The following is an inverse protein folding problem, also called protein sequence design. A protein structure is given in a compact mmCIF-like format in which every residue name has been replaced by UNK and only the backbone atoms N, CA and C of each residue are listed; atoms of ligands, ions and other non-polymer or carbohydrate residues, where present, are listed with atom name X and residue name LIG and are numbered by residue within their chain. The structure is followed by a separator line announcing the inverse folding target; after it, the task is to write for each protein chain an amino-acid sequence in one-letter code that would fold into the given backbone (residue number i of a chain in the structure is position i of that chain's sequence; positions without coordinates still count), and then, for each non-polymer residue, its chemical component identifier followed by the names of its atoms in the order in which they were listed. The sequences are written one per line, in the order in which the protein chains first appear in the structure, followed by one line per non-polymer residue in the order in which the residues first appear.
data_IF_197168419439
#
_entry.id   IF_197168419439
#
_cell.length_a   1.000
_cell.length_b   1.000
_cell.length_c   1.000
_cell.angle_alpha   90.00
_cell.angle_beta   90.00
_cell.angle_gamma   90.00
#
_symmetry.space_group_name_H-M   'P 1'
#
loop_
_entity.id
_entity.type
_entity.pdbx_description
1 polymer ?
#
# COMPACT_ATOMS: atom_id res chain seq x y z
N UNK A 1 9.89 -34.51 -12.13
CA UNK A 1 8.64 -34.06 -12.71
C UNK A 1 8.88 -32.51 -12.78
N UNK A 2 9.86 -31.78 -11.79
CA UNK A 2 10.21 -30.75 -12.01
C UNK A 2 10.98 -29.74 -13.29
N UNK A 3 11.52 -30.44 -14.27
CA UNK A 3 12.05 -29.87 -15.25
C UNK A 3 10.69 -29.57 -16.25
N UNK A 4 9.89 -30.36 -16.38
CA UNK A 4 9.06 -30.03 -17.34
C UNK A 4 7.86 -29.14 -17.01
N UNK A 5 7.78 -28.55 -15.58
CA UNK A 5 6.91 -27.49 -14.76
C UNK A 5 7.53 -25.98 -15.27
N UNK A 6 8.71 -26.59 -15.06
CA UNK A 6 9.54 -24.85 -15.67
C UNK A 6 9.64 -24.38 -17.05
N UNK A 7 9.76 -25.48 -17.50
CA UNK A 7 9.70 -25.32 -18.97
C UNK A 7 8.17 -24.75 -19.71
N UNK A 8 7.25 -25.20 -19.02
CA UNK A 8 5.81 -24.98 -19.46
C UNK A 8 5.21 -23.45 -18.98
N UNK A 9 5.80 -23.07 -17.68
CA UNK A 9 5.60 -21.82 -16.94
C UNK A 9 6.30 -20.68 -17.64
N UNK A 10 7.91 -21.12 -18.42
CA UNK A 10 8.54 -20.10 -19.27
C UNK A 10 8.16 -19.91 -20.32
N UNK A 11 7.21 -20.87 -20.80
CA UNK A 11 6.17 -21.11 -22.09
C UNK A 11 5.53 -19.98 -22.28
N UNK A 12 4.63 -20.44 -21.01
CA UNK A 12 3.28 -20.12 -20.82
C UNK A 12 3.41 -17.98 -20.98
N UNK A 13 4.79 -17.63 -19.87
CA UNK A 13 5.13 -16.42 -19.87
C UNK A 13 5.57 -15.89 -20.96
N UNK A 14 6.18 -16.44 -22.14
CA UNK A 14 6.64 -15.73 -23.41
C UNK A 14 5.60 -16.00 -24.36
N UNK A 15 4.18 -16.56 -23.66
CA UNK A 15 3.36 -16.52 -25.08
C UNK A 15 2.41 -14.70 -24.55
N UNK A 16 2.36 -15.07 -23.07
CA UNK A 16 1.30 -13.85 -22.84
C UNK A 16 1.93 -12.75 -23.39
N UNK A 17 3.25 -12.32 -22.89
CA UNK A 17 4.49 -11.19 -23.35
C UNK A 17 3.96 -11.05 -24.98
N UNK A 18 4.15 -11.83 -25.54
CA UNK A 18 4.67 -12.36 -26.96
C UNK A 18 2.40 -11.68 -27.46
N UNK A 19 1.47 -11.98 -26.71
CA UNK A 19 0.10 -11.87 -27.30
C UNK A 19 0.09 -10.25 -27.33
N UNK A 20 0.40 -9.56 -27.17
CA UNK A 20 0.02 -7.98 -26.88
C UNK A 20 2.12 -7.06 -27.19
N UNK A 21 1.52 -6.36 -28.34
CA UNK A 21 3.07 -5.33 -28.40
C UNK A 21 2.83 -3.89 -27.40
N UNK A 22 3.35 -3.79 -26.57
CA UNK A 22 3.14 -2.33 -25.77
C UNK A 22 4.23 -0.99 -26.53
N UNK A 23 3.74 -0.32 -27.21
CA UNK A 23 4.34 0.73 -27.42
C UNK A 23 4.04 1.89 -27.36
N UNK A 24 3.28 2.17 -26.72
CA UNK A 24 2.78 3.45 -25.88
C UNK A 24 2.08 3.73 -25.23
N UNK A 25 2.15 4.15 -23.94
CA UNK A 25 1.07 4.39 -22.78
C UNK A 25 1.11 5.81 -22.45
N UNK A 26 0.04 5.98 -22.38
CA UNK A 26 -0.87 7.48 -21.91
C UNK A 26 -0.84 7.82 -20.51
N UNK A 27 -0.60 8.55 -20.00
CA UNK A 27 -0.90 8.52 -18.53
C UNK A 27 -1.54 9.78 -18.11
N UNK A 28 -2.73 10.04 -17.81
CA UNK A 28 -3.51 11.12 -17.43
C UNK A 28 -3.61 11.09 -15.64
N UNK A 29 -3.82 12.70 -15.75
CA UNK A 29 -3.14 13.02 -14.39
C UNK A 29 -1.63 13.15 -14.16
N UNK A 30 -0.87 13.41 -15.17
CA UNK A 30 0.80 12.99 -15.24
C UNK A 30 1.25 14.32 -13.93
N UNK A 31 0.30 15.10 -14.23
CA UNK A 31 1.14 16.16 -12.85
C UNK A 31 1.25 16.11 -11.62
N UNK A 32 0.39 15.12 -11.18
CA UNK A 32 0.53 14.45 -9.92
C UNK A 32 1.73 13.31 -9.30
N UNK A 33 1.87 13.57 -8.06
CA UNK A 33 2.98 12.41 -7.37
C UNK A 33 3.14 10.99 -8.25
N UNK A 34 1.80 10.32 -8.19
CA UNK A 34 1.53 8.96 -8.70
C UNK A 34 1.81 8.99 -10.08
N UNK A 35 0.97 10.15 -10.37
CA UNK A 35 0.81 10.18 -12.36
C UNK A 35 2.34 10.19 -12.87
N UNK A 36 3.31 11.22 -12.30
CA UNK A 36 4.66 11.19 -13.17
C UNK A 36 5.65 9.95 -12.45
N UNK A 37 5.18 9.89 -11.41
CA UNK A 37 6.21 8.46 -10.78
C UNK A 37 5.41 7.22 -11.77
N UNK A 38 4.29 6.93 -11.89
CA UNK A 38 3.92 5.91 -12.77
C UNK A 38 4.58 6.40 -14.25
N UNK A 39 4.43 7.20 -14.47
CA UNK A 39 4.88 8.13 -16.08
C UNK A 39 6.18 7.63 -16.58
N UNK A 40 7.01 7.89 -15.38
CA UNK A 40 8.59 7.78 -15.24
C UNK A 40 8.93 6.02 -15.01
N UNK A 41 8.10 5.16 -14.39
CA UNK A 41 8.28 3.67 -14.28
C UNK A 41 7.90 3.41 -15.97
N UNK A 42 6.97 3.66 -16.29
CA UNK A 42 6.40 3.07 -17.71
C UNK A 42 7.73 3.48 -18.99
N UNK A 43 8.36 4.53 -18.73
CA UNK A 43 9.65 5.62 -19.87
C UNK A 43 10.41 4.22 -19.84
N UNK A 44 10.53 3.23 -18.90
CA UNK A 44 11.54 1.79 -18.68
C UNK A 44 11.13 0.87 -19.10
N UNK A 45 9.95 0.59 -19.88
CA UNK A 45 9.63 -0.57 -20.24
C UNK A 45 8.75 -0.40 -21.44
N UNK A 46 8.81 0.89 -21.72
CA UNK A 46 8.14 0.77 -23.26
C UNK A 46 8.72 2.33 -24.26
N UNK A 47 8.80 1.95 -25.65
CA UNK A 47 9.36 3.39 -26.34
C UNK A 47 8.93 4.65 -25.89
N UNK A 48 7.27 4.86 -25.69
CA UNK A 48 6.63 5.97 -25.86
C UNK A 48 5.82 6.27 -24.67
N UNK A 49 6.05 7.59 -24.06
CA UNK A 49 4.99 7.45 -22.85
C UNK A 49 4.51 8.93 -23.14
N UNK A 50 3.05 9.23 -23.11
CA UNK A 50 2.35 10.64 -22.90
C UNK A 50 2.08 10.76 -21.71
N UNK A 51 2.57 12.07 -21.05
CA UNK A 51 1.97 12.79 -20.22
C UNK A 51 1.11 14.29 -20.80
N UNK A 52 -0.22 13.63 -19.70
CA UNK A 52 -1.41 14.36 -20.08
C UNK A 52 -1.73 15.10 -18.76
N UNK A 53 -2.28 16.42 -18.65
CA UNK A 53 -2.78 17.10 -17.44
C UNK A 53 -3.84 17.62 -17.87
N UNK A 54 -4.17 18.69 -17.40
CA UNK A 54 -5.60 19.89 -17.72
C UNK A 54 -4.84 21.38 -18.47
N UNK A 55 -3.47 21.66 -18.33
CA UNK A 55 -2.75 22.03 -20.01
C UNK A 55 -1.20 21.59 -19.62
N UNK A 56 -0.86 22.18 -20.94
CA UNK A 56 0.54 21.62 -21.06
C UNK A 56 1.50 22.22 -19.98
N UNK A 57 1.60 23.12 -19.53
CA UNK A 57 2.37 23.52 -18.67
C UNK A 57 2.38 22.42 -17.82
N UNK A 58 0.98 22.12 -16.74
CA UNK A 58 1.31 21.22 -16.07
C UNK A 58 1.43 19.64 -16.06
N UNK A 59 2.04 19.08 -17.49
CA UNK A 59 2.48 17.92 -17.75
C UNK A 59 4.18 18.16 -17.98
N UNK A 60 4.27 19.56 -18.49
CA UNK A 60 5.56 19.69 -18.58
C UNK A 60 6.02 20.13 -16.57
N UNK A 61 5.34 20.57 -16.14
CA UNK A 61 5.97 20.34 -14.37
C UNK A 61 5.86 18.84 -14.05
N UNK A 62 4.93 18.04 -14.66
CA UNK A 62 5.43 16.59 -14.12
C UNK A 62 6.24 15.92 -15.27
N UNK A 63 6.72 16.13 -16.03
CA UNK A 63 7.65 15.49 -16.63
C UNK A 63 9.07 16.03 -15.77
N UNK A 64 8.93 17.51 -15.70
CA UNK A 64 10.30 18.22 -15.20
C UNK A 64 10.66 17.71 -13.67
N UNK A 65 9.34 17.10 -12.91
CA UNK A 65 9.39 16.31 -11.36
C UNK A 65 9.78 14.88 -11.91
N UNK A 66 9.54 13.99 -12.75
CA UNK A 66 9.40 13.07 -12.75
C UNK A 66 11.24 12.68 -13.30
N UNK A 67 11.72 13.59 -13.73
CA UNK A 67 13.28 13.33 -14.34
C UNK A 67 14.01 13.80 -13.29
N UNK A 68 13.63 14.85 -12.58
CA UNK A 68 14.49 15.17 -11.43
C UNK A 68 14.21 13.71 -10.38
N UNK A 69 13.16 13.16 -9.90
CA UNK A 69 12.50 12.54 -9.51
C UNK A 69 13.55 10.88 -9.44
N UNK A 70 13.36 10.48 -10.84
CA UNK A 70 14.72 9.06 -11.02
C UNK A 70 15.48 9.18 -11.75
N UNK A 71 16.16 10.67 -12.27
CA UNK A 71 17.16 10.74 -12.97
C UNK A 71 17.39 9.65 -14.25
N UNK A 72 16.71 9.32 -14.55
CA UNK A 72 17.18 8.35 -15.99
C UNK A 72 16.87 8.87 -17.51
N UNK A 73 17.34 8.62 -18.37
CA UNK A 73 17.52 9.13 -19.54
C UNK A 73 16.14 9.16 -20.26
N UNK A 74 15.72 7.94 -20.17
CA UNK A 74 14.54 7.38 -20.52
C UNK A 74 13.24 8.45 -20.38
N UNK A 75 13.14 8.65 -19.22
CA UNK A 75 12.14 9.77 -18.95
C UNK A 75 12.34 11.20 -20.01
N UNK A 76 12.78 11.60 -20.15
CA UNK A 76 13.39 12.59 -20.92
C UNK A 76 13.43 12.31 -22.32
N UNK A 77 13.67 11.00 -22.58
CA UNK A 77 13.79 10.76 -24.31
C UNK A 77 12.72 10.40 -25.09
N UNK A 78 11.83 9.47 -23.89
CA UNK A 78 10.71 8.62 -24.58
C UNK A 78 9.09 9.17 -24.37
N UNK A 79 9.06 10.68 -23.50
CA UNK A 79 8.47 11.09 -23.01
C UNK A 79 7.63 12.38 -24.06
N UNK A 80 6.31 12.44 -24.43
CA UNK A 80 5.87 13.60 -24.50
C UNK A 80 5.38 14.17 -23.76
N UNK A 81 4.61 15.54 -24.23
CA UNK A 81 3.41 16.28 -22.88
C UNK A 81 2.49 16.73 -23.63
N UNK A 82 0.86 16.84 -23.22
CA UNK A 82 0.08 17.29 -23.59
C UNK A 82 -0.98 17.60 -22.98
N UNK A 83 -1.82 18.12 -23.29
CA UNK A 83 -3.22 18.73 -22.67
C UNK A 83 -4.11 17.90 -23.05
N UNK A 84 -5.36 17.76 -21.64
CA UNK A 84 -6.38 17.33 -21.88
C UNK A 84 -7.43 17.98 -23.67
N UNK A 85 -7.19 18.97 -23.36
CA UNK A 85 -8.16 19.86 -24.86
C UNK A 85 -7.86 19.75 -26.18
N UNK A 86 -6.54 19.32 -26.16
CA UNK A 86 -6.25 18.87 -27.88
C UNK A 86 -5.37 18.12 -28.07
N UNK A 87 -4.47 17.73 -26.88
CA UNK A 87 -3.70 16.27 -27.27
C UNK A 87 -4.27 14.74 -27.09
N UNK A 88 -5.39 14.70 -26.54
CA UNK A 88 -6.13 13.68 -25.29
C UNK A 88 -6.48 12.75 -26.67
N UNK A 89 -7.58 13.28 -27.61
CA UNK A 89 -8.24 12.18 -28.58
C UNK A 89 -6.66 11.51 -29.70
N UNK A 90 -6.12 12.73 -29.98
CA UNK A 90 -4.86 11.81 -30.89
C UNK A 90 -3.85 11.29 -30.23
N UNK A 91 -3.78 11.60 -28.89
CA UNK A 91 -3.14 10.37 -27.86
C UNK A 91 -3.57 8.96 -27.83
N UNK A 92 -4.87 9.16 -27.39
CA UNK A 92 -5.71 8.17 -27.28
C UNK A 92 -5.69 6.65 -28.61
N UNK A 93 -5.90 7.29 -29.92
CA UNK A 93 -5.45 6.83 -31.40
C UNK A 93 -4.56 5.44 -30.94
N UNK A 94 -3.18 6.23 -30.36
CA UNK A 94 -2.40 5.18 -30.71
C UNK A 94 -1.85 4.60 -29.31
N UNK A 95 -2.64 4.82 -28.02
CA UNK A 95 -2.61 4.41 -26.57
C UNK A 95 -2.47 2.84 -26.80
N UNK A 96 -1.72 2.40 -26.37
CA UNK A 96 -1.85 0.64 -25.99
C UNK A 96 -2.34 0.45 -24.61
N UNK A 97 -1.70 1.09 -23.57
CA UNK A 97 -1.87 1.57 -22.46
C UNK A 97 -3.02 2.94 -22.22
N UNK A 98 -3.68 3.02 -21.22
CA UNK A 98 -4.32 4.15 -20.37
C UNK A 98 -4.54 4.45 -19.65
N UNK A 99 -3.48 5.13 -18.60
CA UNK A 99 -3.71 5.01 -17.38
C UNK A 99 -3.68 6.03 -16.66
N UNK A 100 -4.70 6.06 -15.54
CA UNK A 100 -5.59 7.32 -15.06
C UNK A 100 -4.94 7.24 -13.62
N UNK A 101 -4.39 8.47 -13.22
CA UNK A 101 -3.93 8.70 -12.30
C UNK A 101 -4.56 10.50 -11.40
N UNK A 102 -5.88 10.77 -12.02
CA UNK A 102 -6.10 12.14 -11.60
C UNK A 102 -6.71 11.78 -9.96
N UNK A 103 -7.22 13.08 -9.39
CA UNK A 103 -7.77 13.20 -8.03
C UNK A 103 -8.63 12.17 -7.85
N UNK A 104 -8.34 11.62 -6.57
CA UNK A 104 -9.47 10.63 -6.07
C UNK A 104 -10.95 10.78 -5.54
N UNK A 105 -11.43 11.10 -6.79
CA UNK A 105 -12.90 11.75 -6.55
C UNK A 105 -13.82 11.03 -7.80
N UNK A 106 -14.84 10.11 -7.74
CA UNK A 106 -15.60 9.64 -8.56
C UNK A 106 -15.88 10.17 -9.59
N UNK A 107 -16.34 11.59 -9.36
CA UNK A 107 -17.00 11.80 -10.59
C UNK A 107 -16.12 12.61 -11.71
N UNK A 108 -14.93 13.15 -11.10
CA UNK A 108 -13.76 13.17 -12.17
C UNK A 108 -13.38 12.57 -12.62
N UNK A 109 -12.84 11.57 -12.01
CA UNK A 109 -12.41 9.77 -12.97
C UNK A 109 -13.64 9.43 -14.05
N UNK A 110 -15.13 9.45 -13.81
CA UNK A 110 -16.37 9.05 -14.62
C UNK A 110 -16.37 9.86 -15.79
N UNK A 111 -16.13 11.28 -15.44
CA UNK A 111 -15.72 12.39 -16.39
C UNK A 111 -14.67 12.60 -17.66
N UNK A 112 -13.17 11.76 -17.25
CA UNK A 112 -12.22 11.31 -17.95
C UNK A 112 -12.52 10.06 -18.44
N UNK A 113 -13.18 9.08 -17.75
CA UNK A 113 -13.23 8.04 -18.64
C UNK A 113 -14.42 7.94 -19.56
N UNK A 114 -15.05 8.65 -19.75
CA UNK A 114 -16.26 8.96 -20.58
C UNK A 114 -15.20 10.11 -21.90
N UNK A 115 -14.57 10.44 -21.90
CA UNK A 115 -13.60 10.76 -22.98
C UNK A 115 -12.48 10.04 -23.72
N UNK A 116 -11.88 8.97 -22.36
CA UNK A 116 -11.21 7.71 -22.95
C UNK A 116 -12.21 6.97 -23.64
N UNK A 117 -12.93 6.01 -23.43
CA UNK A 117 -14.57 5.72 -23.89
C UNK A 117 -14.46 6.17 -25.54
N UNK A 118 -14.56 7.11 -25.32
CA UNK A 118 -14.95 7.86 -27.09
C UNK A 118 -13.72 7.83 -28.24
N UNK A 119 -12.54 8.05 -27.45
CA UNK A 119 -11.01 8.15 -28.67
C UNK A 119 -10.19 6.83 -28.52
N UNK A 120 -10.05 5.73 -27.40
CA UNK A 120 -9.57 4.89 -27.06
C UNK A 120 -9.96 3.62 -28.57
N UNK A 121 -8.64 3.05 -28.86
CA UNK A 121 -8.90 1.99 -29.57
C UNK A 121 -10.00 0.60 -28.45
N UNK A 122 -10.21 -0.19 -28.99
CA UNK A 122 -11.06 -0.83 -28.68
C UNK A 122 -10.79 -2.37 -28.14
N UNK A 123 -9.30 -2.41 -27.93
CA UNK A 123 -8.60 -3.53 -27.73
C UNK A 123 -7.50 -2.44 -26.61
N UNK A 124 -7.02 -1.22 -26.52
CA UNK A 124 -6.72 -0.23 -25.33
C UNK A 124 -6.87 -0.47 -24.29
N UNK A 125 -5.71 -1.30 -23.30
CA UNK A 125 -6.16 -1.58 -22.24
C UNK A 125 -5.92 0.33 -21.41
N UNK A 126 -7.16 0.07 -20.19
CA UNK A 126 -7.56 1.09 -19.35
C UNK A 126 -7.24 0.95 -17.84
N UNK A 127 -6.11 1.28 -16.90
CA UNK A 127 -5.32 1.37 -16.12
C UNK A 127 -5.98 2.71 -15.14
N UNK A 128 -6.62 2.33 -13.53
CA UNK A 128 -6.40 3.41 -13.08
C UNK A 128 -5.59 3.03 -11.68
N UNK A 129 -4.96 4.18 -11.02
CA UNK A 129 -4.19 3.88 -9.80
C UNK A 129 -5.26 4.39 -8.69
N UNK A 130 -6.20 4.04 -8.62
CA UNK A 130 -7.34 4.72 -7.58
C UNK A 130 -6.42 3.98 -6.53
N UNK A 131 -6.60 4.31 -5.49
CA UNK A 131 -6.38 3.82 -3.97
C UNK A 131 -7.35 3.43 -2.92
N UNK A 132 -8.76 3.56 -3.53
CA UNK A 132 -9.68 2.82 -2.80
C UNK A 132 -11.24 3.18 -3.72
N UNK A 133 -11.62 3.36 -4.79
CA UNK A 133 -12.73 3.58 -5.29
C UNK A 133 -13.30 2.15 -6.18
N UNK A 134 -14.18 1.80 -6.14
CA UNK A 134 -14.63 0.77 -6.64
C UNK A 134 -14.22 0.76 -8.33
N UNK A 135 -13.45 -0.22 -8.37
CA UNK A 135 -13.08 -0.88 -10.18
C UNK A 135 -14.71 -1.22 -10.93
N UNK A 136 -15.71 -2.15 -10.30
CA UNK A 136 -16.90 -1.97 -10.89
C UNK A 136 -17.32 -0.55 -10.92
N UNK A 137 -17.66 0.21 -10.23
CA UNK A 137 -18.62 1.14 -9.99
C UNK A 137 -17.85 2.48 -11.15
N UNK A 138 -16.50 2.30 -10.93
CA UNK A 138 -16.21 3.20 -12.32
C UNK A 138 -16.57 2.59 -13.80
N UNK A 139 -16.44 1.28 -13.69
CA UNK A 139 -17.07 0.12 -14.82
C UNK A 139 -18.22 0.73 -15.16
N UNK A 140 -19.40 1.38 -14.54
CA UNK A 140 -20.80 1.26 -14.52
C UNK A 140 -21.21 2.15 -15.61
N UNK A 141 -22.03 1.44 -16.67
CA UNK A 141 -22.47 2.30 -17.66
C UNK A 141 -21.62 2.67 -19.39
N UNK A 142 -20.35 2.15 -18.99
CA UNK A 142 -19.31 1.58 -20.06
C UNK A 142 -19.57 0.43 -20.54
N UNK A 143 -19.02 0.35 -22.10
CA UNK A 143 -19.65 -0.31 -23.22
C UNK A 143 -18.87 -1.85 -22.85
N UNK A 144 -19.09 -2.43 -23.27
CA UNK A 144 -18.70 -4.47 -23.06
C UNK A 144 -16.99 -4.43 -23.49
N UNK A 145 -16.84 -3.63 -24.83
CA UNK A 145 -14.98 -3.50 -24.47
C UNK A 145 -14.65 -2.77 -24.00
N UNK A 146 -15.11 -1.67 -23.22
CA UNK A 146 -14.19 -1.16 -22.29
C UNK A 146 -13.93 -1.32 -21.28
N UNK A 147 -15.69 -2.49 -20.76
CA UNK A 147 -15.65 -3.41 -19.30
C UNK A 147 -14.27 -4.36 -19.01
N UNK A 148 -14.32 -5.08 -20.35
CA UNK A 148 -13.29 -6.25 -20.77
C UNK A 148 -11.64 -5.74 -20.35
N UNK A 149 -11.44 -4.12 -21.14
CA UNK A 149 -10.06 -4.08 -20.67
C UNK A 149 -9.73 -2.87 -20.10
N UNK A 150 -11.11 -2.83 -18.67
CA UNK A 150 -10.23 -2.00 -17.35
C UNK A 150 -10.10 -2.57 -16.38
N UNK A 151 -8.86 -2.20 -15.16
CA UNK A 151 -8.75 -2.76 -14.18
C UNK A 151 -8.16 -1.82 -13.03
N UNK A 152 -7.49 -1.95 -12.15
CA UNK A 152 -7.22 -1.09 -10.97
C UNK A 152 -5.51 -1.89 -11.36
N UNK A 153 -4.69 -1.06 -11.37
CA UNK A 153 -3.11 -1.03 -11.35
C UNK A 153 -2.57 -0.20 -10.52
N UNK A 154 -2.80 -0.79 -8.73
CA UNK A 154 -2.71 0.15 -7.91
C UNK A 154 -1.05 0.41 -7.43
N UNK A 155 0.02 1.56 -8.13
CA UNK A 155 0.90 1.13 -7.77
C UNK A 155 0.79 1.87 -6.19
N UNK A 156 2.14 1.82 -5.48
CA UNK A 156 2.19 2.49 -3.98
C UNK A 156 2.99 3.66 -4.31
N UNK A 157 2.92 4.29 -3.37
CA UNK A 157 3.62 5.75 -3.36
C UNK A 157 5.34 5.59 -2.85
N UNK A 158 6.64 6.08 -3.20
CA UNK A 158 6.73 6.10 -4.47
C UNK A 158 6.50 5.06 -5.44
N UNK A 159 6.24 5.56 -6.48
CA UNK A 159 5.71 4.27 -7.41
C UNK A 159 7.12 3.74 -8.49
N UNK A 160 8.20 4.65 -8.32
CA UNK A 160 9.63 4.50 -8.83
C UNK A 160 10.68 3.35 -7.49
N UNK A 161 10.10 3.52 -6.32
CA UNK A 161 10.94 2.98 -5.13
C UNK A 161 10.20 1.34 -4.66
N UNK A 162 8.77 1.46 -4.77
CA UNK A 162 8.13 0.62 -3.84
C UNK A 162 7.69 -0.36 -5.20
N UNK A 163 7.92 -1.52 -4.86
CA UNK A 163 7.66 -2.50 -5.68
C UNK A 163 6.37 -2.97 -5.77
N UNK A 164 5.59 -3.40 -4.56
CA UNK A 164 4.54 -3.72 -4.59
C UNK A 164 3.13 -3.42 -5.44
N UNK A 165 2.20 -4.11 -5.93
CA UNK A 165 1.69 -3.95 -6.78
C UNK A 165 0.17 -4.67 -6.59
N UNK A 166 -1.05 -3.69 -6.09
CA UNK A 166 -2.18 -4.43 -6.61
C UNK A 166 -2.87 -4.58 -7.83
N UNK A 167 -3.41 -5.67 -8.41
CA UNK A 167 -4.33 -5.69 -10.01
C UNK A 167 -5.68 -6.06 -9.24
N UNK A 168 -6.38 -4.88 -9.84
CA UNK A 168 -8.25 -5.49 -9.41
C UNK A 168 -8.71 -5.74 -10.56
N UNK A 169 -8.91 -6.79 -11.03
CA UNK A 169 -10.00 -6.98 -12.05
C UNK A 169 -11.57 -6.78 -11.79
N UNK A 170 -12.11 -5.92 -12.51
CA UNK A 170 -13.05 -5.75 -12.34
C UNK A 170 -14.36 -6.73 -12.90
N UNK A 171 -15.37 -7.30 -12.45
CA UNK A 171 -16.54 -8.45 -12.49
C UNK A 171 -16.35 -9.03 -14.62
N UNK A 172 -15.88 -8.02 -15.26
CA UNK A 172 -16.48 -7.91 -16.81
C UNK A 172 -15.00 -8.06 -17.49
N UNK A 173 -13.88 -7.85 -16.74
CA UNK A 173 -12.57 -7.78 -17.34
C UNK A 173 -12.10 -9.16 -17.75
N UNK A 174 -11.43 -9.30 -18.81
CA UNK A 174 -10.87 -10.54 -19.63
C UNK A 174 -9.62 -11.06 -18.81
N UNK A 175 -10.03 -12.32 -18.46
CA UNK A 175 -9.23 -13.03 -17.52
C UNK A 175 -7.81 -12.73 -18.28
N UNK A 176 -7.87 -12.72 -19.73
CA UNK A 176 -6.31 -13.17 -20.36
C UNK A 176 -5.71 -11.81 -20.44
N UNK A 177 -6.49 -10.85 -20.59
CA UNK A 177 -5.77 -9.48 -20.13
C UNK A 177 -5.36 -9.61 -18.71
N UNK A 178 -5.55 -9.59 -17.63
CA UNK A 178 -5.12 -9.74 -16.51
C UNK A 178 -4.01 -10.52 -16.43
N UNK A 179 -3.85 -11.52 -16.96
CA UNK A 179 -2.63 -12.49 -17.08
C UNK A 179 -1.75 -11.56 -17.39
N UNK A 180 -1.81 -10.98 -18.78
CA UNK A 180 -1.04 -10.40 -19.82
C UNK A 180 -0.52 -9.23 -18.93
N UNK A 181 -1.22 -8.58 -18.21
CA UNK A 181 -0.75 -7.28 -17.88
C UNK A 181 0.37 -7.95 -16.21
N UNK A 182 -0.47 -8.59 -15.66
CA UNK A 182 0.42 -9.20 -14.20
C UNK A 182 1.84 -9.21 -15.54
N UNK A 183 2.19 -10.23 -15.87
CA UNK A 183 3.18 -10.68 -16.92
C UNK A 183 4.29 -9.54 -17.00
N UNK A 184 3.67 -8.38 -17.93
CA UNK A 184 4.05 -7.39 -18.00
C UNK A 184 4.35 -6.72 -17.01
N UNK A 185 3.70 -6.54 -16.19
CA UNK A 185 4.32 -5.55 -14.75
C UNK A 185 5.19 -6.44 -14.15
N UNK A 186 5.34 -7.80 -14.03
CA UNK A 186 6.51 -8.19 -13.32
C UNK A 186 8.00 -8.26 -14.14
N UNK A 187 7.56 -8.39 -15.21
CA UNK A 187 8.52 -8.52 -16.43
C UNK A 187 9.15 -7.22 -16.72
N UNK A 188 8.43 -6.54 -16.85
CA UNK A 188 8.44 -5.19 -18.00
C UNK A 188 9.18 -4.26 -17.04
N UNK A 189 8.09 -3.53 -15.91
CA UNK A 189 8.26 -2.84 -14.81
C UNK A 189 8.97 -3.33 -13.21
N UNK A 190 9.49 -4.43 -13.23
CA UNK A 190 9.77 -5.04 -11.82
C UNK A 190 8.87 -4.80 -10.72
N UNK A 191 7.76 -5.30 -11.06
CA UNK A 191 6.49 -5.30 -9.97
C UNK A 191 6.18 -6.22 -8.75
N UNK A 192 6.05 -6.39 -8.21
CA UNK A 192 5.61 -7.76 -7.07
C UNK A 192 3.98 -7.45 -7.40
N UNK A 193 3.53 -8.38 -8.11
CA UNK A 193 1.99 -8.60 -8.42
C UNK A 193 1.17 -9.30 -7.45
N UNK A 194 0.22 -8.44 -6.56
CA UNK A 194 -0.63 -9.15 -5.55
C UNK A 194 -2.11 -8.78 -6.52
N UNK A 195 -2.58 -9.55 -7.01
CA UNK A 195 -4.28 -9.92 -7.28
C UNK A 195 -4.98 -9.69 -5.85
N UNK A 196 -5.94 -8.42 -6.09
CA UNK A 196 -6.96 -8.29 -4.93
C UNK A 196 -8.53 -8.40 -5.61
N UNK A 197 -9.70 -8.57 -4.79
CA UNK A 197 -10.80 -8.30 -5.16
C UNK A 197 -11.10 -6.87 -5.48
N UNK A 198 -12.32 -6.48 -5.50
CA UNK A 198 -13.05 -4.60 -5.65
C UNK A 198 -13.56 -4.85 -4.67
N UNK A 199 -12.31 -4.54 -2.90
CA UNK A 199 -13.19 -3.97 -1.88
C UNK A 199 -12.51 -3.13 -1.97
N UNK A 200 -13.68 -2.53 -0.45
CA UNK A 200 -12.77 -0.76 -0.20
C UNK A 200 -11.18 -0.85 0.52
N UNK A 201 -10.72 -0.04 -0.22
CA UNK A 201 -9.25 -0.19 -0.38
C UNK A 201 -8.32 -1.50 0.01
N UNK A 202 -8.66 -2.22 -1.34
CA UNK A 202 -8.26 -3.52 -1.93
C UNK A 202 -7.41 -3.95 -0.72
N UNK A 203 -6.06 -4.71 -0.82
CA UNK A 203 -5.86 -5.63 0.07
C UNK A 203 -4.45 -4.65 1.33
N UNK A 204 -4.08 -4.56 0.88
CA UNK A 204 -2.51 -3.64 1.46
C UNK A 204 -3.05 -1.97 2.41
N UNK A 205 -3.74 -1.50 1.64
CA UNK A 205 -4.54 -0.27 2.81
C UNK A 205 -5.65 -0.94 3.68
N UNK A 206 -6.38 -1.58 3.20
CA UNK A 206 -7.25 -2.19 4.02
C UNK A 206 -6.47 -2.88 5.35
N UNK A 207 -5.69 -3.68 5.40
CA UNK A 207 -4.74 -3.65 6.26
C UNK A 207 -4.17 -2.66 6.97
N UNK A 208 -3.08 -2.34 6.34
CA UNK A 208 -2.02 -0.99 6.60
C UNK A 208 -2.63 -0.31 7.50
N UNK A 209 -3.86 0.76 7.37
CA UNK A 209 -4.91 1.67 7.43
C UNK A 209 -5.34 1.65 8.75
N UNK A 210 -5.92 0.27 9.45
CA UNK A 210 -6.24 -0.56 10.78
C UNK A 210 -5.17 -0.34 11.34
N UNK A 211 -3.64 -0.66 11.16
CA UNK A 211 -2.78 -0.32 12.49
C UNK A 211 -2.75 1.13 12.39
N UNK A 212 -2.44 1.86 11.19
CA UNK A 212 -1.97 3.21 11.65
C UNK A 212 -3.29 3.65 12.26
N UNK A 213 -4.43 3.79 12.16
CA UNK A 213 -5.66 4.65 12.51
C UNK A 213 -5.71 4.12 14.25
N UNK A 214 -5.51 2.83 13.94
CA UNK A 214 -5.68 1.95 15.81
C UNK A 214 -4.52 2.84 16.56
N UNK A 215 -3.05 3.26 16.14
CA UNK A 215 -2.02 3.68 16.43
C UNK A 215 -2.41 5.36 16.47
N UNK A 216 -3.49 6.05 16.13
CA UNK A 216 -3.99 7.16 15.99
C UNK A 216 -4.67 7.45 16.95
N UNK A 217 -5.15 6.57 17.22
CA UNK A 217 -6.80 6.56 18.32
C UNK A 217 -5.58 6.24 19.92
N UNK A 218 -5.18 5.78 19.72
CA UNK A 218 -3.51 5.53 20.96
C UNK A 218 -3.16 6.71 21.25
N UNK A 219 -2.68 7.51 20.30
CA UNK A 219 -1.58 8.97 20.59
C UNK A 219 -2.35 9.35 21.64
N UNK A 220 -4.11 9.41 21.51
CA UNK A 220 -5.14 10.49 22.19
C UNK A 220 -4.45 10.21 23.61
N UNK A 221 -4.03 8.69 24.11
CA UNK A 221 -3.94 9.08 25.37
C UNK A 221 -2.79 8.83 25.72
N UNK A 222 -1.67 8.40 25.45
CA UNK A 222 -0.38 7.65 25.42
C UNK A 222 0.58 8.68 24.62
N UNK A 223 -0.05 9.71 23.48
CA UNK A 223 1.10 10.65 23.27
C UNK A 223 1.63 9.91 21.98
N UNK A 224 2.17 10.57 20.90
CA UNK A 224 2.42 9.93 19.88
C UNK A 224 3.86 9.26 20.04
N UNK A 225 4.91 10.12 20.95
CA UNK A 225 6.09 8.88 21.18
C UNK A 225 6.49 7.76 21.67
N UNK A 226 5.48 7.82 22.57
CA UNK A 226 5.16 6.53 23.27
C UNK A 226 4.48 5.81 22.17
N UNK A 227 3.57 5.50 21.48
CA UNK A 227 2.53 5.01 20.66
C UNK A 227 3.80 4.23 19.60
N UNK A 228 4.67 5.11 18.93
CA UNK A 228 5.57 5.31 17.75
C UNK A 228 6.37 4.17 18.21
N UNK A 229 7.23 4.16 19.65
CA UNK A 229 7.87 3.19 19.94
C UNK A 229 7.33 1.96 20.76
N UNK A 230 6.68 1.67 20.97
CA UNK A 230 5.30 0.60 21.12
C UNK A 230 5.39 -0.01 19.83
N UNK A 231 5.00 0.51 18.87
CA UNK A 231 4.87 -0.08 17.41
C UNK A 231 6.04 0.40 16.34
N UNK A 232 7.28 -0.07 17.30
CA UNK A 232 8.55 0.58 16.34
C UNK A 232 9.32 -0.81 15.45
N UNK A 233 10.03 -0.18 14.88
CA UNK A 233 10.77 -1.05 13.91
C UNK A 233 11.25 -2.58 14.17
N UNK A 234 11.17 -2.71 15.70
CA UNK A 234 11.17 -4.70 16.24
C UNK A 234 10.10 -5.19 15.98
N UNK A 235 8.96 -4.50 15.91
CA UNK A 235 7.41 -5.13 15.56
C UNK A 235 7.65 -5.75 14.09
N UNK A 236 8.80 -5.46 13.38
CA UNK A 236 8.61 -5.40 11.39
C UNK A 236 8.21 -4.86 10.90
N UNK A 237 8.63 -3.45 11.12
CA UNK A 237 8.13 -2.18 10.19
C UNK A 237 9.11 -0.78 10.14
N UNK A 238 9.11 -0.59 8.46
CA UNK A 238 10.39 0.41 8.50
C UNK A 238 10.33 1.57 9.05
N UNK A 239 8.56 2.04 8.95
CA UNK A 239 8.55 3.53 9.50
C UNK A 239 7.62 3.11 10.56
N UNK A 240 7.38 4.16 11.59
CA UNK A 240 6.15 3.76 12.67
C UNK A 240 5.44 4.07 12.11
N UNK A 241 4.29 3.74 12.87
CA UNK A 241 3.16 4.16 12.76
C UNK A 241 2.51 5.84 12.53
N UNK A 242 2.55 6.44 13.41
CA UNK A 242 2.19 8.05 13.02
C UNK A 242 3.39 8.99 12.23
N UNK A 243 4.33 8.58 12.23
CA UNK A 243 5.14 9.14 11.27
C UNK A 243 4.93 8.37 9.83
N UNK A 244 4.68 7.49 9.43
CA UNK A 244 3.91 6.89 8.67
C UNK A 244 2.99 7.83 8.12
N UNK A 245 1.41 8.08 9.25
CA UNK A 245 0.85 8.79 8.36
C UNK A 245 1.07 10.38 8.43
N UNK A 246 1.88 11.18 9.01
CA UNK A 246 3.01 12.61 8.59
C UNK A 246 3.29 12.10 7.09
N UNK A 247 3.77 11.49 6.89
CA UNK A 247 4.31 10.95 5.46
C UNK A 247 3.26 11.13 4.34
N UNK A 248 2.40 9.94 4.27
CA UNK A 248 1.24 10.30 3.46
C UNK A 248 0.47 11.44 3.55
N UNK A 249 0.21 12.12 5.03
CA UNK A 249 -0.34 13.34 5.17
C UNK A 249 -1.85 13.17 5.63
N UNK A 250 -2.38 13.89 6.52
CA UNK A 250 -3.88 13.28 7.63
C UNK A 250 -4.62 13.75 6.34
N UNK A 251 -4.96 14.70 5.52
CA UNK A 251 -5.64 14.24 4.78
C UNK A 251 -5.95 13.47 3.62
N UNK A 252 -5.32 12.45 3.11
CA UNK A 252 -5.05 11.73 2.57
C UNK A 252 -5.31 10.36 3.62
N UNK A 253 -4.49 10.20 4.67
CA UNK A 253 -5.30 8.94 5.34
C UNK A 253 -6.64 9.17 5.85
N UNK A 254 -7.15 10.23 6.35
CA UNK A 254 -8.59 10.68 6.42
C UNK A 254 -9.50 10.03 5.77
N UNK A 255 -9.11 10.29 3.94
CA UNK A 255 -9.99 10.19 3.39
C UNK A 255 -9.85 8.57 3.11
N UNK A 256 -8.94 7.37 3.11
CA UNK A 256 -9.11 6.42 2.76
C UNK A 256 -9.27 5.20 4.34
N UNK A 257 -9.14 6.24 5.51
CA UNK A 257 -9.99 5.52 6.88
C UNK A 257 -11.42 5.74 6.40
N UNK A 258 -12.12 6.92 6.18
CA UNK A 258 -13.44 7.09 5.87
C UNK A 258 -13.91 6.58 5.19
N UNK A 259 -13.83 6.23 4.30
CA UNK A 259 -13.98 5.20 2.72
C UNK A 259 -14.13 3.92 3.40
N UNK A 260 -13.20 3.23 4.14
CA UNK A 260 -13.22 1.72 4.72
C UNK A 260 -14.31 2.10 5.62
N UNK A 261 -14.39 3.05 6.42
CA UNK A 261 -15.25 2.44 7.51
C UNK A 261 -17.00 3.10 7.27
N UNK A 262 -16.81 3.89 6.01
CA UNK A 262 -18.24 4.12 5.30
C UNK A 262 -18.78 2.59 4.42
N UNK A 263 -17.78 1.75 4.08
CA UNK A 263 -17.90 0.86 3.18
C UNK A 263 -18.08 -0.51 3.53
N UNK A 264 -17.79 -0.58 4.92
CA UNK A 264 -17.59 -2.07 5.84
C UNK A 264 -18.14 -2.10 6.75
N UNK A 265 -18.14 -3.32 7.56
CA UNK A 265 -19.03 -3.42 9.41
C UNK A 265 -18.41 -4.40 9.55
N UNK A 266 -16.86 -5.06 9.42
CA UNK A 266 -15.92 -5.74 9.69
C UNK A 266 -15.85 -5.86 11.59
N UNK A 267 -15.04 -6.55 11.82
CA UNK A 267 -14.58 -7.12 13.08
C UNK A 267 -13.36 -5.65 13.75
N UNK A 268 -13.16 -5.29 12.76
CA UNK A 268 -11.84 -4.00 13.08
C UNK A 268 -12.72 -2.48 12.94
N UNK A 269 -13.79 -2.31 12.44
CA UNK A 269 -14.44 -1.11 12.04
C UNK A 269 -14.08 -0.47 12.93
N UNK A 270 -14.52 -0.67 14.67
CA UNK A 270 -14.17 0.37 15.30
C UNK A 270 -12.61 1.33 15.03
N UNK A 271 -11.84 0.46 14.90
CA UNK A 271 -10.53 1.18 14.78
C UNK A 271 -9.85 1.85 13.64
N UNK A 272 -11.16 1.89 12.22
CA UNK A 272 -11.09 2.54 11.62
C UNK A 272 -12.37 4.33 11.64
N UNK A 273 -12.44 4.61 12.74
CA UNK A 273 -12.65 6.01 12.89
C UNK A 273 -12.00 6.68 13.41
N UNK A 274 -11.59 7.90 12.56
CA UNK A 274 -10.18 8.93 12.83
C UNK A 274 -11.15 9.29 14.16
N UNK A 275 -10.06 9.68 14.60
CA UNK A 275 -10.08 10.80 16.07
C UNK A 275 -10.34 11.76 15.97
N UNK A 276 -10.66 12.39 16.95
CA UNK A 276 -11.80 13.91 16.68
C UNK A 276 -10.69 15.04 17.14
N UNK A 277 -10.05 14.68 17.77
CA UNK A 277 -8.36 15.93 17.84
C UNK A 277 -7.70 16.05 16.48
N UNK A 278 -8.03 15.05 15.38
CA UNK A 278 -6.95 15.08 14.47
C UNK A 278 -7.64 16.04 13.29
N UNK A 279 -9.38 16.29 13.46
CA UNK A 279 -10.10 16.77 12.73
C UNK A 279 -9.83 18.43 13.23
N UNK A 280 -9.31 18.77 14.63
CA UNK A 280 -9.53 19.90 14.94
C UNK A 280 -7.78 20.67 14.38
N UNK A 281 -7.30 20.05 14.38
CA UNK A 281 -5.66 20.16 14.09
C UNK A 281 -5.56 20.31 12.42
N UNK A 282 -6.15 19.55 11.73
CA UNK A 282 -6.51 19.13 10.29
C UNK A 282 -6.80 20.85 9.71
N UNK A 283 -8.21 21.49 10.50
CA UNK A 283 -8.64 22.49 10.42
C UNK A 283 -7.91 23.58 10.85
N UNK A 284 -6.56 23.54 11.62
CA UNK A 284 -5.87 24.11 12.26
C UNK A 284 -4.39 24.60 10.89
N UNK A 285 -4.45 23.18 9.67
CA UNK A 285 -4.15 23.52 8.99
C UNK A 285 -2.78 22.42 9.03
N UNK A 286 -2.18 21.51 10.29
CA UNK A 286 -1.60 20.45 10.24
C UNK A 286 -2.20 19.20 9.49
N UNK A 287 -1.22 18.99 8.49
CA UNK A 287 -1.71 18.08 7.62
C UNK A 287 0.08 16.66 7.10
N UNK A 288 1.09 17.00 8.16
CA UNK A 288 1.93 16.22 8.45
C UNK A 288 2.95 16.55 7.42
N UNK A 289 3.90 16.06 6.49
CA UNK A 289 5.21 16.83 6.68
C UNK A 289 4.89 17.66 5.27
N UNK A 290 3.91 17.69 4.35
CA UNK A 290 3.68 18.45 3.69
C UNK A 290 3.28 20.04 3.98
N UNK A 291 2.91 19.65 5.32
CA UNK A 291 3.00 21.37 6.03
C UNK A 291 3.54 21.76 7.22
N UNK A 292 4.59 20.87 7.15
CA UNK A 292 6.18 20.92 8.19
C UNK A 292 5.79 20.23 9.52
N UNK A 293 4.01 19.61 9.80
CA UNK A 293 3.94 19.43 10.96
C UNK A 293 2.42 18.94 10.84
N UNK A 294 2.82 17.55 11.78
CA UNK A 294 2.09 16.29 12.28
C UNK A 294 1.83 16.15 13.89
N UNK A 295 1.90 14.56 13.57
CA UNK A 295 2.22 14.08 14.73
C UNK A 295 3.71 14.66 15.21
N UNK A 296 4.24 14.65 14.53
CA UNK A 296 5.60 15.36 14.79
C UNK A 296 5.82 16.60 14.28
N UNK A 297 7.14 17.93 14.44
CA UNK A 297 7.32 18.77 13.68
C UNK A 297 8.65 18.92 13.94
N UNK A 298 9.69 19.67 12.92
CA UNK A 298 10.79 19.80 13.51
C UNK A 298 11.34 21.75 13.96
N UNK A 299 11.96 21.71 14.48
CA UNK A 299 11.90 23.56 14.75
C UNK A 299 13.95 23.37 14.89
N UNK A 300 13.78 24.10 14.32
CA UNK A 300 15.70 23.93 13.76
C UNK A 300 15.80 22.20 13.63
N UNK A 301 16.62 22.02 15.09
CA UNK A 301 17.50 20.60 15.14
C UNK A 301 16.52 19.31 16.27
N UNK A 302 15.85 20.82 16.72
CA UNK A 302 14.62 19.91 17.86
C UNK A 302 13.58 19.67 17.39
N UNK A 303 13.65 18.28 17.59
CA UNK A 303 12.23 17.53 17.18
C UNK A 303 10.92 17.41 18.32
N UNK A 304 9.91 18.07 17.99
CA UNK A 304 8.56 18.60 18.69
C UNK A 304 7.75 17.17 18.38
N UNK A 305 6.74 16.81 19.64
CA UNK A 305 5.43 16.38 19.55
C UNK A 305 4.48 16.45 19.72
N UNK A 306 3.65 16.43 18.97
CA UNK A 306 1.89 16.77 19.33
C UNK A 306 1.42 16.50 21.17
N UNK A 307 1.52 17.02 21.97
CA UNK A 307 0.03 16.48 22.60
C UNK A 307 -0.98 16.63 22.57
N UNK A 308 -1.68 15.29 21.81
CA UNK A 308 -3.55 15.58 21.04
C UNK A 308 -4.52 16.30 22.38
N UNK A 309 -4.30 16.28 23.60
CA UNK A 309 -4.97 16.77 24.48
C UNK A 309 -5.11 18.33 24.39
N UNK A 310 -3.97 18.82 24.56
CA UNK A 310 -4.03 20.69 24.37
C UNK A 310 -3.73 21.08 23.00
N UNK A 311 -3.54 19.95 21.86
CA UNK A 311 -3.33 20.47 20.95
C UNK A 311 -1.51 21.48 20.66
N UNK A 312 -1.30 20.92 21.43
CA UNK A 312 0.59 21.93 21.59
C UNK A 312 1.07 20.62 21.29
N UNK A 313 2.83 21.45 21.54
CA UNK A 313 3.74 20.68 21.01
C UNK A 313 5.15 20.80 22.22
N UNK A 314 5.17 19.44 22.36
CA UNK A 314 6.65 19.42 23.04
C UNK A 314 7.73 18.87 23.03
N UNK A 315 8.59 19.49 23.40
CA UNK A 315 10.12 18.87 22.66
C UNK A 315 10.20 17.26 22.79
N UNK A 316 10.72 16.53 22.13
CA UNK A 316 10.55 14.95 22.51
C UNK A 316 11.88 15.20 23.47
N UNK A 317 12.75 15.26 23.43
CA UNK A 317 13.74 15.01 24.57
C UNK A 317 12.97 15.26 26.12
N UNK A 318 12.08 16.40 26.28
CA UNK A 318 11.16 16.27 27.51
C UNK A 318 9.83 15.59 28.04
N UNK A 319 9.65 14.68 26.76
CA UNK A 319 8.69 13.24 27.27
C UNK A 319 9.23 12.36 28.27
N UNK A 320 8.49 11.95 29.05
CA UNK A 320 9.17 11.06 29.77
C UNK A 320 8.64 9.56 29.42
N UNK A 321 9.07 8.68 28.95
CA UNK A 321 8.54 6.99 28.34
C UNK A 321 9.13 6.49 30.04
N UNK A 322 7.87 5.45 29.49
CA UNK A 322 8.23 4.80 30.78
C UNK A 322 9.29 3.55 30.55
N UNK A 323 9.54 2.37 31.36
CA UNK A 323 10.53 1.70 30.88
C UNK A 323 10.26 0.46 29.80
N UNK A 324 10.62 0.29 28.62
CA UNK A 324 10.62 -0.13 27.60
C UNK A 324 11.97 -0.84 27.01
N UNK A 325 12.62 -1.10 27.80
CA UNK A 325 14.48 -2.17 28.02
C UNK A 325 13.42 -3.81 27.12
N UNK A 326 12.53 -4.25 27.73
CA UNK A 326 12.07 -5.01 26.15
C UNK A 326 11.80 -5.07 25.10
N UNK A 327 12.21 -3.83 24.71
CA UNK A 327 12.37 -3.14 23.40
C UNK A 327 13.29 -3.44 22.70
N UNK A 328 14.52 -2.88 23.33
CA UNK A 328 15.53 -2.76 23.41
C UNK A 328 16.25 -3.91 23.17
N UNK A 329 16.01 -5.31 23.76
CA UNK A 329 16.11 -6.64 23.95
C UNK A 329 15.72 -7.10 22.97
N UNK A 330 14.44 -6.93 22.28
CA UNK A 330 13.78 -7.49 20.87
C UNK A 330 15.00 -7.32 19.66
N UNK A 331 14.86 -5.72 19.56
CA UNK A 331 15.51 -4.89 18.93
C UNK A 331 17.30 -5.27 18.46
N UNK A 332 17.90 -5.98 19.86
CA UNK A 332 18.98 -6.57 19.71
C UNK A 332 18.94 -7.79 19.32
N UNK A 333 18.21 -8.74 19.47
CA UNK A 333 18.05 -10.10 18.99
C UNK A 333 17.78 -9.85 17.55
N UNK A 334 17.32 -9.39 17.39
CA UNK A 334 16.87 -8.41 15.03
C UNK A 334 18.04 -8.68 14.74
N UNK A 335 18.52 -7.33 15.38
CA UNK A 335 19.88 -6.92 14.63
C UNK A 335 20.81 -7.98 14.32
N UNK A 336 20.97 -9.08 14.85
CA UNK A 336 21.32 -10.61 14.96
C UNK A 336 21.02 -11.28 14.09
N UNK A 337 19.95 -11.40 13.53
CA UNK A 337 18.90 -12.15 12.63
C UNK A 337 18.28 -13.51 13.74
N UNK A 338 18.36 -12.94 14.73
CA UNK A 338 17.63 -13.97 16.29
C UNK A 338 16.20 -13.67 16.33
N UNK A 339 15.53 -13.47 15.19
CA UNK A 339 14.03 -13.09 15.26
C UNK A 339 13.04 -13.93 15.66
N UNK A 340 13.16 -15.30 16.03
CA UNK A 340 12.01 -16.06 16.97
C UNK A 340 12.51 -16.04 18.36
N UNK A 341 13.84 -15.83 18.75
CA UNK A 341 14.58 -15.19 20.12
C UNK A 341 13.53 -13.98 20.14
N UNK A 342 14.01 -12.84 19.35
CA UNK A 342 13.37 -11.57 19.73
C UNK A 342 11.82 -11.86 20.12
N UNK A 343 10.72 -12.66 18.99
CA UNK A 343 10.01 -12.15 19.22
C UNK A 343 9.31 -13.28 20.61
N UNK A 344 9.74 -14.31 21.17
CA UNK A 344 9.87 -14.36 22.23
C UNK A 344 9.80 -13.29 23.53
N UNK A 345 11.14 -12.85 23.51
CA UNK A 345 10.67 -11.68 24.53
C UNK A 345 9.59 -10.88 24.41
N UNK A 346 9.08 -10.65 23.34
CA UNK A 346 7.98 -9.16 22.94
C UNK A 346 6.72 -9.94 23.44
N UNK A 347 6.55 -11.64 23.49
CA UNK A 347 5.54 -12.13 24.14
C UNK A 347 5.63 -12.71 25.19
N UNK A 348 6.87 -12.82 25.65
CA UNK A 348 7.05 -12.52 27.84
C UNK A 348 6.83 -11.45 27.90
N UNK A 349 7.28 -10.44 27.85
CA UNK A 349 7.11 -9.02 28.09
C UNK A 349 6.15 -8.83 29.14
N UNK A 350 5.96 -7.78 30.48
CA UNK A 350 5.29 -7.54 30.93
C UNK A 350 4.94 -6.38 30.65
N UNK A 351 4.04 -5.71 31.59
CA UNK A 351 3.17 -4.45 31.96
C UNK A 351 2.58 -3.96 30.86
N UNK A 352 1.81 -2.94 31.35
CA UNK A 352 0.96 -2.24 30.55
C UNK A 352 1.23 -1.63 28.75
N UNK A 353 2.31 -1.23 28.59
CA UNK A 353 3.24 -1.26 27.60
C UNK A 353 2.53 -1.81 26.55
N UNK A 354 4.15 -3.12 27.32
CA UNK A 354 3.95 -4.40 26.72
C UNK A 354 2.53 -5.25 26.07
N UNK A 355 1.56 -4.89 26.98
CA UNK A 355 0.03 -5.15 26.59
C UNK A 355 -0.23 -4.81 25.56
N UNK A 356 -0.09 -3.33 25.26
CA UNK A 356 -0.89 -2.65 24.33
C UNK A 356 0.45 -3.10 22.90
N UNK A 357 1.09 -3.12 22.77
CA UNK A 357 1.84 -3.42 21.80
C UNK A 357 1.94 -4.46 21.16
N UNK A 358 1.49 -5.73 22.09
CA UNK A 358 1.04 -6.75 21.32
C UNK A 358 -0.70 -6.94 21.24
N UNK A 359 -1.51 -5.93 21.73
CA UNK A 359 -3.17 -5.66 21.21
C UNK A 359 -2.65 -5.71 19.80
N UNK A 360 -2.28 -4.64 19.59
CA UNK A 360 -1.93 -4.01 18.28
C UNK A 360 -1.45 -5.16 17.45
N UNK A 361 -0.15 -5.67 17.65
CA UNK A 361 0.58 -6.73 16.75
C UNK A 361 -0.57 -7.95 16.52
N UNK A 362 -1.31 -8.27 17.56
CA UNK A 362 -3.02 -9.50 17.76
C UNK A 362 -3.18 -8.79 16.55
N UNK A 363 -3.83 -7.75 16.40
CA UNK A 363 -4.88 -7.27 16.15
C UNK A 363 -4.46 -6.96 14.41
N UNK A 364 -3.21 -6.80 14.01
CA UNK A 364 -2.44 -6.79 12.54
C UNK A 364 -2.89 -8.01 12.05
N UNK A 365 -2.17 -9.46 12.99
CA UNK A 365 -2.38 -10.33 12.06
C UNK A 365 -3.59 -11.09 11.90
N UNK A 366 -4.87 -10.75 13.26
CA UNK A 366 -5.97 -11.35 13.00
C UNK A 366 -6.75 -11.13 12.26
N UNK A 367 -6.42 -9.01 11.59
CA UNK A 367 -7.15 -8.96 10.95
C UNK A 367 -6.51 -9.27 9.33
N UNK A 368 -5.70 -9.60 9.21
CA UNK A 368 -4.94 -10.08 7.84
C UNK A 368 -5.66 -11.24 7.83
N UNK A 369 -5.26 -12.02 8.92
CA UNK A 369 -6.09 -13.51 8.25
C UNK A 369 -7.33 -13.46 7.68
N UNK A 370 -8.39 -12.64 8.51
CA UNK A 370 -9.45 -12.44 7.72
C UNK A 370 -9.68 -12.05 6.96
N UNK A 371 -8.64 -11.48 6.03
CA UNK A 371 -9.27 -10.59 4.83
C UNK A 371 -8.66 -11.77 3.61
N UNK A 372 -7.96 -13.25 4.50
CA UNK A 372 -7.56 -13.56 3.42
C UNK A 372 -8.74 -14.98 2.81
N UNK A 373 -8.89 -14.46 1.96
CA UNK A 373 -10.31 -15.33 1.19
C UNK A 373 -11.68 -14.15 0.96
N UNK A 374 -11.33 -12.98 1.61
CA UNK A 374 -11.90 -11.87 1.52
C UNK A 374 -11.36 -11.11 -0.09
N UNK A 375 -10.58 -10.10 0.24
CA UNK A 375 -9.70 -9.21 0.00
C UNK A 375 -8.56 -9.70 -1.42
N UNK A 376 -8.36 -10.94 -1.01
CA UNK A 376 -7.11 -11.65 -1.64
C UNK A 376 -6.97 -13.43 -1.62
N UNK A 377 -7.08 -14.13 -2.73
CA UNK A 377 -7.03 -15.12 -2.56
C UNK A 377 -6.77 -16.32 -0.98
N UNK A 378 -5.71 -15.62 -0.89
CA UNK A 378 -4.63 -16.45 -0.10
C UNK A 378 -3.73 -15.68 1.41
N UNK A 379 -3.52 -15.74 2.50
CA UNK A 379 -3.14 -15.12 3.23
C UNK A 379 -1.90 -14.77 2.52
N UNK A 380 -1.21 -15.44 1.73
CA UNK A 380 0.51 -15.23 0.51
C UNK A 380 -0.10 -13.93 0.08
N UNK A 381 -1.02 -13.48 -0.65
CA UNK A 381 -1.29 -12.12 -1.29
C UNK A 381 -0.87 -10.95 -0.43
N UNK A 382 -1.54 -11.08 0.78
CA UNK A 382 -1.73 -10.38 1.85
C UNK A 382 0.07 -10.03 2.61
N UNK A 383 0.22 -11.03 2.64
CA UNK A 383 1.63 -11.26 3.21
C UNK A 383 2.55 -10.47 1.92
N UNK A 384 2.51 -10.67 0.87
CA UNK A 384 3.61 -10.21 -0.24
C UNK A 384 3.29 -8.76 -0.32
N UNK A 385 1.78 -8.27 -0.46
CA UNK A 385 1.52 -7.06 -0.72
C UNK A 385 1.86 -6.31 0.78
N UNK A 386 2.14 -6.60 1.92
CA UNK A 386 2.78 -5.81 3.35
C UNK A 386 3.87 -6.22 3.58
N UNK A 387 4.55 -7.01 2.69
CA UNK A 387 6.25 -6.91 2.46
C UNK A 387 6.32 -5.88 1.78
N UNK A 388 5.78 -6.26 0.09
CA UNK A 388 6.94 -5.21 -0.73
C UNK A 388 6.42 -3.96 -0.77
N UNK A 389 5.05 -3.71 -0.55
CA UNK A 389 4.27 -2.37 -0.53
C UNK A 389 4.63 -1.22 0.83
N UNK A 390 3.86 -1.62 1.76
CA UNK A 390 4.15 -1.35 3.12
C UNK A 390 5.29 -1.41 3.59
N UNK A 391 6.46 -1.97 2.85
CA UNK A 391 7.64 -2.29 3.66
C UNK A 391 7.05 -3.13 5.64
N UNK A 392 6.55 -3.80 5.79
CA UNK A 392 6.29 -4.68 6.86
C UNK A 392 6.53 -5.89 6.99
N UNK A 393 6.62 -6.50 8.15
CA UNK A 393 7.03 -7.92 8.32
C UNK A 393 5.50 -8.76 7.74
N UNK A 394 4.91 -9.47 6.92
CA UNK A 394 4.16 -10.13 6.50
C UNK A 394 3.50 -11.10 7.62
N UNK A 395 1.89 -10.57 8.01
CA UNK A 395 1.70 -10.96 9.26
C UNK A 395 1.40 -12.76 9.21
N UNK A 396 1.51 -13.50 8.47
CA UNK A 396 2.10 -14.95 8.53
C UNK A 396 3.58 -15.02 8.67
N UNK A 397 4.93 -14.20 8.32
CA UNK A 397 6.11 -14.46 9.23
C UNK A 397 6.23 -13.93 10.49
N UNK A 398 4.81 -13.25 10.88
CA UNK A 398 4.91 -13.05 12.02
C UNK A 398 4.43 -14.11 13.23
N UNK A 399 3.57 -15.02 12.61
CA UNK A 399 3.13 -15.97 13.12
C UNK A 399 3.47 -17.44 13.02
N UNK A 400 4.54 -17.37 12.14
CA UNK A 400 5.72 -18.21 11.93
C UNK A 400 6.99 -18.30 12.99
N UNK A 401 7.39 -17.07 13.26
CA UNK A 401 8.23 -16.90 13.93
C UNK A 401 7.93 -16.65 15.29
N UNK A 402 6.91 -16.59 15.73
CA UNK A 402 6.44 -16.56 17.25
C UNK A 402 6.06 -17.72 17.34
N UNK A 403 5.55 -18.74 16.37
CA UNK A 403 4.80 -20.12 16.91
C UNK A 403 3.31 -20.18 16.70
N UNK A 404 2.76 -20.89 16.12
CA UNK A 404 1.35 -20.65 15.90
C UNK A 404 0.23 -20.54 16.99
N UNK A 405 0.54 -21.45 18.19
CA UNK A 405 -0.12 -21.64 19.38
C UNK A 405 0.24 -20.14 20.06
N UNK A 406 1.70 -19.90 20.33
CA UNK A 406 1.72 -18.71 20.88
C UNK A 406 0.92 -17.26 20.21
N UNK A 407 0.85 -17.07 18.79
CA UNK A 407 0.77 -16.40 18.26
C UNK A 407 -1.06 -16.56 18.78
N UNK A 408 -1.16 -17.55 18.48
CA UNK A 408 -2.93 -17.72 18.60
C UNK A 408 -3.49 -17.05 20.12
N UNK A 409 -2.43 -18.07 20.78
CA UNK A 409 -2.47 -17.57 22.56
C UNK A 409 -2.20 -15.58 22.71
N UNK A 410 -1.92 -15.23 22.54
CA UNK A 410 -1.60 -13.78 22.32
C UNK A 410 -2.73 -12.85 21.67
N UNK A 411 -3.21 -13.33 20.58
CA UNK A 411 -4.38 -12.96 20.33
C UNK A 411 -6.30 -12.76 21.34
N UNK A 412 -5.81 -13.70 21.33
CA UNK A 412 -6.85 -14.87 22.54
C UNK A 412 -6.96 -13.80 23.68
N UNK A 413 -5.40 -13.59 24.55
CA UNK A 413 -5.02 -12.20 25.99
C UNK A 413 -5.43 -11.02 25.56
N UNK A 414 -5.57 -10.99 24.44
CA UNK A 414 -6.06 -9.41 23.37
C UNK A 414 -7.32 -9.20 23.47
N UNK A 415 -8.23 -10.10 23.67
CA UNK A 415 -10.07 -10.08 23.41
C UNK A 415 -10.44 -9.90 22.17
N UNK A 416 -9.46 -10.24 20.96
CA UNK A 416 -9.74 -10.14 19.65
C UNK A 416 -10.11 -11.26 18.85
N UNK A 417 -10.81 -11.48 17.82
CA UNK A 417 -11.41 -12.52 17.34
C UNK A 417 -10.26 -13.52 16.63
N UNK A 418 -10.26 -15.03 16.98
CA UNK A 418 -9.08 -15.53 16.08
C UNK A 418 -9.14 -16.05 15.00
N UNK A 419 -8.64 -16.15 14.04
CA UNK A 419 -8.71 -16.61 12.79
C UNK A 419 -9.32 -17.65 12.75
N UNK A 420 -10.33 -18.46 11.67
CA UNK A 420 -10.37 -20.34 11.87
C UNK A 420 -9.49 -20.53 11.18
N UNK A 421 -8.47 -20.48 10.19
CA UNK A 421 -7.51 -20.62 9.85
C UNK A 421 -6.50 -21.18 10.85
N UNK A 422 -6.08 -19.94 11.40
CA UNK A 422 -4.94 -19.81 12.86
C UNK A 422 -5.62 -20.93 13.67
N UNK A 423 -7.26 -20.70 14.17
CA UNK A 423 -7.28 -22.07 15.13
C UNK A 423 -6.94 -23.22 15.11
N UNK A 424 -7.17 -23.71 13.54
CA UNK A 424 -7.15 -24.90 13.07
C UNK A 424 -5.89 -25.31 12.97
N UNK A 425 -4.66 -24.35 12.92
CA UNK A 425 -3.75 -24.82 12.73
C UNK A 425 -2.66 -25.10 13.72
N UNK A 426 -3.47 -23.86 14.98
CA UNK A 426 -3.14 -24.68 16.35
C UNK A 426 -3.58 -26.00 16.77
N UNK A 427 -4.77 -25.94 16.67
CA UNK A 427 -5.40 -26.66 17.04
C UNK A 427 -4.93 -29.07 16.26
N UNK A 428 -4.59 -28.44 15.03
CA UNK A 428 -4.13 -29.77 14.21
C UNK A 428 -1.92 -30.09 14.84
N UNK A 429 -1.57 -29.26 15.52
CA UNK A 429 -0.22 -29.14 16.02
C UNK A 429 0.50 -29.02 14.38
N UNK A 430 0.15 -27.72 13.71
CA UNK A 430 0.64 -27.94 11.98
C UNK A 430 2.12 -27.04 12.84
N UNK A 431 3.55 -28.09 11.69
CA UNK A 431 4.39 -28.09 12.04
C UNK A 431 4.74 -27.28 10.50
N UNK A 432 4.41 -27.23 9.59
CA UNK A 432 4.66 -26.39 8.26
C UNK A 432 3.96 -24.92 8.42
N UNK A 433 4.97 -24.10 7.37
CA UNK A 433 5.13 -22.53 7.70
C UNK A 433 3.74 -22.30 6.78
N UNK A 434 2.81 -21.32 7.35
CA UNK A 434 2.22 -20.07 6.39
C UNK A 434 3.02 -19.35 5.40
N UNK A 435 3.78 -18.81 5.80
CA UNK A 435 5.06 -18.45 4.74
C UNK A 435 5.99 -19.41 3.76
N UNK A 436 5.74 -19.60 2.68
CA UNK A 436 6.02 -20.48 1.62
C UNK A 436 6.86 -19.89 0.38
N UNK A 437 6.51 -18.25 0.53
CA UNK A 437 7.14 -17.45 -0.77
C UNK A 437 9.00 -17.77 -0.82
N UNK A 438 9.56 -18.21 -2.19
CA UNK A 438 10.72 -18.35 -1.78
C UNK A 438 11.26 -16.70 -2.17
N UNK A 439 11.05 -15.97 -2.43
CA UNK A 439 11.22 -14.54 -2.71
C UNK A 439 10.33 -13.46 -2.22
N UNK A 440 10.57 -13.18 -1.11
CA UNK A 440 9.99 -11.82 -0.89
C UNK A 440 11.18 -10.83 -0.14
N UNK A 441 10.99 -10.12 -0.82
CA UNK A 441 12.36 -8.85 -0.50
C UNK A 441 12.28 -8.41 0.84
N UNK A 442 12.87 -9.34 1.64
CA UNK A 442 12.73 -9.28 3.43
C UNK A 442 13.12 -7.85 3.89
N UNK A 443 13.19 -6.45 2.94
CA UNK A 443 13.78 -5.53 2.71
C UNK A 443 14.52 -5.07 4.46
N UNK A 444 15.44 -5.34 4.19
CA UNK A 444 16.32 -4.91 6.03
C UNK A 444 15.25 -4.71 6.75
N UNK A 445 13.84 -5.46 7.14
CA UNK A 445 12.90 -5.12 7.75
C UNK A 445 13.30 -5.27 9.30
N UNK A 446 14.05 -5.30 9.88
CA UNK A 446 14.68 -5.73 11.49
C UNK A 446 16.38 -5.22 11.14
N UNK A 447 17.06 -4.93 10.46
CA UNK A 447 18.23 -3.86 10.60
C UNK A 447 17.83 -2.63 11.21
N UNK A 448 17.92 -2.39 12.05
CA UNK A 448 17.83 -1.31 13.00
C UNK A 448 19.43 -0.28 12.90
N UNK A 449 19.90 0.16 12.72
CA UNK A 449 20.58 0.71 12.58
C UNK A 449 20.61 2.41 12.89
#
# INVERSE_FOLDING_TARGET
MSENTASASGSRLRKLLASRDIQHVVVLGANGTMGYGSAALFTQAVPRVTFLARSREKAEEGLAAAIKQVRSPTVATRSDVGDYGVDLEKALETADIVFEALTEDLEIKRGIFDKVEKGRRADSIVATVTSGLSINQLCEGRSDSFRKHFMGLHFFNPPNVIVGTELIPGKDTDPELVAFVEAFARVRLGREMVRTSDSPAFAGNRVGFKVLNEAAQLAEQLGPVLVDRLIGPYTGRALTPLATIDLVGWDIHRAIVDNIHANTTDEAHATLKMPDYMANMMAAGVLGNKTGAGFFKKDGKTRLALDPSSGDYTPESEIKLPDLSYIDAVAEKHSVGRYAEGMALFLAAEGDEAAIARKVIAGYISYAFHRAGDVTESITGIDMIMGAGFNWAPPSVLVDTMGVGPAVAMIEQAGIPVPANLAEAASAGRTEKFFNHEQVNVGKYFVAS
#
